data_IF_884172659137
#
_entry.id   IF_884172659137
#
_cell.length_a   1.000
_cell.length_b   1.000
_cell.length_c   1.000
_cell.angle_alpha   90.00
_cell.angle_beta   90.00
_cell.angle_gamma   90.00
#
_symmetry.space_group_name_H-M   'P 1'
#
loop_
_entity.id
_entity.type
_entity.pdbx_description
1 polymer ?
#
# COMPACT_ATOMS: atom_id res chain seq x y z
N UNK A 1 27.05 22.21 -35.91
CA UNK A 1 26.89 20.95 -35.74
C UNK A 1 25.69 20.90 -34.52
N UNK A 2 24.59 20.15 -35.10
CA UNK A 2 23.37 19.91 -33.85
C UNK A 2 23.97 18.56 -33.46
N UNK A 3 24.31 18.89 -31.63
CA UNK A 3 24.01 17.68 -30.92
C UNK A 3 22.84 17.29 -30.53
N UNK A 4 22.30 16.57 -31.48
CA UNK A 4 21.11 15.35 -30.74
C UNK A 4 21.19 15.05 -29.58
N UNK A 5 20.55 15.68 -28.34
CA UNK A 5 20.54 15.14 -27.29
C UNK A 5 19.87 14.44 -27.00
N UNK A 6 20.05 12.77 -27.23
CA UNK A 6 19.54 11.47 -26.71
C UNK A 6 19.28 11.94 -25.13
N UNK A 7 18.10 12.06 -25.26
CA UNK A 7 17.01 11.98 -23.28
C UNK A 7 17.55 10.51 -22.72
N UNK A 8 18.10 10.83 -21.71
CA UNK A 8 18.46 9.97 -21.08
C UNK A 8 16.80 9.17 -20.35
N UNK A 9 15.92 8.20 -20.81
CA UNK A 9 14.92 8.24 -19.89
C UNK A 9 15.26 7.23 -18.34
N UNK A 10 15.69 8.03 -17.44
CA UNK A 10 15.84 7.54 -16.01
C UNK A 10 15.00 6.21 -15.54
N UNK A 11 16.32 5.12 -15.50
CA UNK A 11 15.41 3.82 -15.33
C UNK A 11 13.86 4.38 -14.26
N UNK A 12 12.65 3.51 -14.32
CA UNK A 12 11.36 3.65 -13.41
C UNK A 12 12.02 3.28 -11.94
N UNK A 13 12.00 3.74 -11.28
CA UNK A 13 12.27 3.99 -9.53
C UNK A 13 12.22 2.41 -9.13
N UNK A 14 12.66 0.99 -8.70
CA UNK A 14 12.81 0.09 -8.52
C UNK A 14 12.05 -0.33 -7.31
N UNK A 15 12.22 0.84 -6.70
CA UNK A 15 11.47 0.70 -5.31
C UNK A 15 9.70 1.17 -5.29
N UNK A 16 9.01 1.17 -6.36
CA UNK A 16 7.67 1.17 -6.15
C UNK A 16 6.78 0.31 -5.29
N UNK A 17 7.47 -1.12 -4.60
CA UNK A 17 6.63 -2.05 -4.46
C UNK A 17 7.31 -1.79 -2.67
N UNK A 18 7.95 -1.14 -2.65
CA UNK A 18 8.55 -1.24 -0.70
C UNK A 18 7.51 -0.73 0.18
N UNK A 19 6.64 -1.45 0.91
CA UNK A 19 5.89 -0.48 1.70
C UNK A 19 6.27 0.65 2.32
N UNK A 20 5.65 2.14 2.72
CA UNK A 20 6.14 2.98 3.13
C UNK A 20 6.15 3.02 4.38
N UNK A 21 6.10 1.86 5.04
CA UNK A 21 5.60 1.55 6.63
C UNK A 21 6.00 0.07 7.11
N UNK A 22 6.76 0.51 8.00
CA UNK A 22 7.71 -0.94 8.59
C UNK A 22 7.09 -1.26 9.86
N UNK A 23 6.49 -2.35 10.26
CA UNK A 23 5.84 -3.11 11.23
C UNK A 23 7.11 -3.03 12.94
N UNK A 24 6.48 -2.69 13.53
CA UNK A 24 7.62 -2.91 14.57
C UNK A 24 7.93 -4.75 14.55
N UNK A 25 9.25 -4.81 14.94
CA UNK A 25 9.85 -6.30 14.55
C UNK A 25 9.53 -7.46 15.66
N UNK A 26 9.31 -7.03 16.90
CA UNK A 26 8.02 -7.64 18.14
C UNK A 26 6.75 -7.69 18.07
N UNK A 27 6.23 -7.50 16.79
CA UNK A 27 4.52 -8.14 16.42
C UNK A 27 4.46 -9.08 16.65
N UNK A 28 3.14 -9.60 17.59
CA UNK A 28 3.05 -11.24 17.47
C UNK A 28 2.40 -11.27 16.65
N UNK A 29 2.08 -12.75 16.42
CA UNK A 29 1.60 -12.82 15.17
C UNK A 29 0.52 -12.93 15.00
N UNK A 30 -0.29 -13.29 16.28
CA UNK A 30 -2.07 -12.96 16.21
C UNK A 30 -2.68 -11.43 16.47
N UNK A 31 -1.62 -10.37 17.05
CA UNK A 31 -1.97 -9.21 16.46
C UNK A 31 -1.85 -9.08 15.68
N UNK A 32 -0.57 -9.27 14.43
CA UNK A 32 -0.59 -8.81 13.26
C UNK A 32 -1.60 -9.61 12.55
N UNK A 33 -2.63 -10.71 12.47
CA UNK A 33 -3.48 -11.16 11.73
C UNK A 33 -4.69 -10.17 12.55
N UNK A 34 -4.82 -9.99 13.24
CA UNK A 34 -5.92 -8.59 14.21
C UNK A 34 -5.40 -7.33 12.93
N UNK A 35 -4.49 -6.90 13.29
CA UNK A 35 -4.58 -5.74 12.05
C UNK A 35 -4.32 -5.70 10.72
N UNK A 36 -4.11 -7.18 9.93
CA UNK A 36 -4.16 -6.91 8.62
C UNK A 36 -5.69 -6.78 8.47
N UNK A 37 -6.83 -7.72 9.15
CA UNK A 37 -8.49 -7.98 9.35
C UNK A 37 -9.32 -6.68 9.30
N UNK A 38 -8.23 -5.86 10.64
CA UNK A 38 -8.94 -4.36 10.40
C UNK A 38 -8.49 -3.58 8.74
N UNK A 39 -7.45 -3.58 8.27
CA UNK A 39 -6.92 -3.08 7.16
C UNK A 39 -7.72 -3.40 6.13
N UNK A 40 -8.17 -4.50 5.25
CA UNK A 40 -9.14 -5.40 4.87
C UNK A 40 -10.33 -4.94 5.28
N UNK A 41 -11.16 -4.90 6.37
CA UNK A 41 -12.18 -3.74 6.54
C UNK A 41 -12.12 -2.27 6.35
N UNK A 42 -11.40 -1.94 5.92
CA UNK A 42 -11.19 -0.13 6.22
C UNK A 42 -10.73 -0.15 4.61
N UNK A 43 -10.26 -1.04 4.32
CA UNK A 43 -10.12 -0.99 2.54
C UNK A 43 -11.85 -0.99 1.87
N UNK A 44 -12.37 -2.41 2.37
CA UNK A 44 -13.96 -2.77 2.17
C UNK A 44 -14.38 -1.29 1.51
N UNK A 45 -14.39 -0.64 3.21
CA UNK A 45 -15.69 0.84 3.37
C UNK A 45 -14.62 1.36 2.41
N UNK A 46 -13.55 1.37 2.31
CA UNK A 46 -13.49 2.59 1.80
C UNK A 46 -13.21 2.38 -0.36
N UNK A 47 -13.25 1.26 -0.68
CA UNK A 47 -13.85 0.39 -1.83
C UNK A 47 -15.10 0.99 -2.03
N UNK A 48 -16.11 0.76 -0.50
CA UNK A 48 -17.70 0.75 -1.01
C UNK A 48 -18.12 2.38 -1.64
N UNK A 49 -16.87 3.35 -0.83
CA UNK A 49 -17.28 4.76 -0.49
C UNK A 49 -16.99 4.98 -2.29
N UNK A 50 -15.66 4.91 -2.94
CA UNK A 50 -15.53 4.99 -3.99
C UNK A 50 -16.68 4.58 -5.38
N UNK A 51 -17.30 2.98 -5.09
CA UNK A 51 -18.10 2.91 -6.00
C UNK A 51 -19.52 3.08 -6.12
N UNK A 52 -19.61 3.75 -4.68
CA UNK A 52 -20.66 4.94 -4.44
C UNK A 52 -21.18 5.91 -4.82
N UNK A 53 -19.58 6.56 -4.82
CA UNK A 53 -19.59 8.05 -5.19
C UNK A 53 -20.37 8.64 -5.99
N UNK A 54 -20.41 10.21 -6.14
CA UNK A 54 -21.26 11.00 -6.99
C UNK A 54 -20.74 11.95 -7.57
N UNK A 55 -19.56 12.29 -7.13
CA UNK A 55 -18.55 13.38 -7.91
C UNK A 55 -17.35 12.27 -7.72
N UNK A 56 -16.09 13.20 -8.60
CA UNK A 56 -15.32 13.11 -8.95
C UNK A 56 -13.78 13.66 -7.82
N UNK A 57 -14.72 14.52 -7.04
CA UNK A 57 -13.85 14.40 -5.58
C UNK A 57 -14.24 13.52 -4.64
N UNK A 58 -15.25 13.33 -4.74
CA UNK A 58 -16.06 12.13 -3.50
C UNK A 58 -15.48 10.98 -3.63
N UNK A 59 -15.04 10.46 -5.14
CA UNK A 59 -14.11 9.44 -5.92
C UNK A 59 -12.75 9.80 -5.42
N UNK A 60 -11.72 10.70 -5.61
CA UNK A 60 -10.68 10.80 -5.34
C UNK A 60 -10.51 10.93 -4.12
N UNK A 61 -11.10 11.39 -3.04
CA UNK A 61 -10.83 11.21 -1.69
C UNK A 61 -11.13 9.62 -1.12
N UNK A 62 -11.73 8.69 -1.49
CA UNK A 62 -12.40 7.65 -1.54
C UNK A 62 -10.64 6.46 -2.22
N UNK A 63 -10.15 7.19 -2.96
CA UNK A 63 -8.87 6.60 -3.33
C UNK A 63 -7.60 7.01 -2.27
N UNK A 64 -7.99 8.46 -1.75
CA UNK A 64 -6.49 8.79 -0.77
C UNK A 64 -7.24 8.05 0.23
N UNK A 65 -8.05 7.67 1.05
CA UNK A 65 -8.45 7.00 1.74
C UNK A 65 -8.48 5.78 1.73
N UNK A 66 -8.15 4.61 0.35
CA UNK A 66 -7.46 3.33 0.52
C UNK A 66 -6.14 3.38 0.32
N UNK A 67 -5.52 4.42 0.03
CA UNK A 67 -3.76 4.19 -0.47
C UNK A 67 -2.76 3.67 1.14
N UNK A 68 -3.61 4.59 2.31
CA UNK A 68 -3.01 4.20 3.37
C UNK A 68 -3.10 2.75 4.09
N UNK A 69 -4.12 2.56 4.07
CA UNK A 69 -4.47 1.32 4.30
C UNK A 69 -4.08 0.23 3.47
N UNK A 70 -3.80 0.27 2.47
CA UNK A 70 -3.14 -0.73 1.29
C UNK A 70 -1.75 -0.60 1.54
N UNK A 71 -0.88 0.26 1.67
CA UNK A 71 0.50 0.51 2.30
C UNK A 71 0.84 -0.19 3.42
N UNK A 72 0.16 0.31 4.45
CA UNK A 72 -0.02 -0.84 5.70
C UNK A 72 0.15 -2.00 5.44
N UNK A 73 -1.35 -3.05 4.80
CA UNK A 73 -1.53 -4.07 4.68
C UNK A 73 -0.52 -4.91 4.28
N UNK A 74 -0.20 -4.23 3.02
CA UNK A 74 1.52 -5.02 2.34
C UNK A 74 2.57 -5.09 3.38
N UNK A 75 2.67 -3.88 4.26
CA UNK A 75 3.64 -4.10 5.42
C UNK A 75 3.42 -5.42 6.89
N UNK A 76 2.27 -5.07 6.99
CA UNK A 76 1.65 -6.31 7.61
C UNK A 76 1.59 -7.81 7.11
N UNK A 77 1.11 -8.11 5.57
CA UNK A 77 1.41 -9.32 5.13
C UNK A 77 2.80 -9.79 5.05
N UNK A 78 4.04 -8.85 4.68
CA UNK A 78 5.49 -8.78 4.60
C UNK A 78 6.00 -9.26 5.84
N UNK A 79 5.37 -8.40 7.26
CA UNK A 79 5.85 -9.10 8.15
C UNK A 79 5.34 -10.52 9.01
N UNK A 80 3.43 -10.75 8.49
CA UNK A 80 3.72 -12.35 8.56
C UNK A 80 4.38 -13.33 7.81
N UNK A 81 4.59 -13.15 6.51
CA UNK A 81 5.25 -14.02 5.16
C UNK A 81 6.73 -14.10 6.19
N UNK A 82 7.44 -13.27 6.93
CA UNK A 82 8.86 -13.40 7.78
C UNK A 82 8.59 -14.02 9.30
N UNK A 83 7.45 -14.17 9.52
CA UNK A 83 7.45 -15.09 10.74
C UNK A 83 7.06 -16.29 10.37
N UNK A 84 6.18 -16.71 9.52
CA UNK A 84 5.97 -17.70 9.20
C UNK A 84 7.43 -18.92 8.18
N UNK A 85 8.61 -17.66 7.93
CA UNK A 85 9.70 -18.55 7.25
C UNK A 85 10.50 -18.60 8.85
N UNK A 86 10.65 -17.95 9.84
CA UNK A 86 11.31 -17.77 10.71
C UNK A 86 10.86 -18.95 11.74
N UNK A 87 10.02 -19.99 11.39
CA UNK A 87 9.42 -21.08 11.73
C UNK A 87 10.16 -22.26 11.39
#
# INVERSE_FOLDING_TARGET
MEITMKKMVPDPPTDLNSPRYTFPPHLPREQALLYAAKLMESLTKASDKYLNAKTDEAATSALDELARPTDLLAAVLIHLQNLERAR
#
